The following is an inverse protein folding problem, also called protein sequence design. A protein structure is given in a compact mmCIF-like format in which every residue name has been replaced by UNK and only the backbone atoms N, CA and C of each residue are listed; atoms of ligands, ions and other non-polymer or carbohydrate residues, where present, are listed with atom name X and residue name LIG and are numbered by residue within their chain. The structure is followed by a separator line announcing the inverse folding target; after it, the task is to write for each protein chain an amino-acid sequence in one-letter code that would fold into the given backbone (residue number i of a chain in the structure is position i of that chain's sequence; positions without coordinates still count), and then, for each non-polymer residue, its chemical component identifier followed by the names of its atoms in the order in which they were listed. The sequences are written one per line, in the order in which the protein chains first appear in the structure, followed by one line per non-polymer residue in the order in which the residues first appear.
data_IF_537931398544
#
_entry.id   IF_537931398544
#
_cell.length_a   1.000
_cell.length_b   1.000
_cell.length_c   1.000
_cell.angle_alpha   90.00
_cell.angle_beta   90.00
_cell.angle_gamma   90.00
#
_symmetry.space_group_name_H-M   'P 1'
#
loop_
_entity.id
_entity.type
_entity.pdbx_description
1 polymer ?
#
# COMPACT_ATOMS: atom_id res chain seq x y z
N UNK A 1 1.17 -57.81 26.84
CA UNK A 1 0.80 -56.83 25.86
C UNK A 1 1.86 -56.52 24.92
N UNK A 2 2.13 -56.69 23.95
CA UNK A 2 3.12 -56.67 22.66
C UNK A 2 3.07 -54.96 22.59
N UNK A 3 3.68 -54.43 23.01
CA UNK A 3 3.73 -52.96 22.56
C UNK A 3 3.62 -52.59 21.04
N UNK A 4 2.42 -52.54 20.41
CA UNK A 4 2.71 -52.04 18.95
C UNK A 4 3.50 -50.25 18.99
N UNK A 5 4.44 -50.26 18.91
CA UNK A 5 5.42 -49.31 17.85
C UNK A 5 4.54 -49.62 16.83
N UNK A 6 3.71 -48.52 16.30
CA UNK A 6 3.16 -47.73 15.23
C UNK A 6 4.65 -47.06 14.84
N UNK A 7 5.47 -47.46 13.37
CA UNK A 7 6.52 -46.39 13.23
C UNK A 7 5.74 -45.55 12.49
N UNK A 8 5.86 -44.07 12.94
CA UNK A 8 5.47 -43.00 12.60
C UNK A 8 6.32 -43.04 10.54
N UNK A 9 5.49 -43.54 9.81
CA UNK A 9 6.17 -43.18 8.52
C UNK A 9 5.93 -41.69 7.88
N UNK A 10 6.34 -40.70 8.57
CA UNK A 10 6.68 -39.54 8.13
C UNK A 10 5.79 -38.58 8.98
N UNK A 11 6.38 -36.95 9.61
CA UNK A 11 6.01 -36.35 10.01
C UNK A 11 5.54 -35.26 9.30
N UNK A 12 3.91 -34.99 9.08
CA UNK A 12 3.31 -33.50 8.25
C UNK A 12 3.62 -32.41 8.82
N UNK A 13 4.65 -31.79 8.25
CA UNK A 13 4.86 -30.32 9.04
C UNK A 13 3.96 -29.55 9.60
N UNK A 14 2.74 -29.36 7.78
CA UNK A 14 2.34 -28.63 7.72
C UNK A 14 0.73 -29.27 8.36
N UNK A 15 0.42 -29.82 8.90
CA UNK A 15 -0.47 -30.55 10.05
C UNK A 15 0.04 -29.85 11.27
N UNK A 16 1.06 -30.07 11.53
CA UNK A 16 1.95 -29.74 12.95
C UNK A 16 2.22 -28.64 12.86
N UNK A 17 2.45 -27.77 12.00
CA UNK A 17 3.18 -26.19 12.10
C UNK A 17 2.09 -25.94 10.77
N UNK A 18 1.18 -25.29 10.82
CA UNK A 18 0.22 -24.85 9.84
C UNK A 18 1.11 -23.41 9.03
N UNK A 19 1.28 -22.69 9.56
CA UNK A 19 2.33 -21.41 9.52
C UNK A 19 3.70 -21.85 8.27
N UNK A 20 4.23 -22.65 8.27
CA UNK A 20 4.80 -23.18 7.49
C UNK A 20 4.33 -23.15 6.19
N UNK A 21 2.99 -23.16 5.71
CA UNK A 21 2.42 -23.21 4.26
C UNK A 21 2.76 -21.75 3.95
N UNK A 22 2.58 -20.73 4.79
CA UNK A 22 3.38 -19.27 4.05
C UNK A 22 4.65 -19.36 3.27
N UNK A 23 5.59 -19.79 3.79
CA UNK A 23 6.52 -20.24 2.77
C UNK A 23 6.70 -20.53 1.16
N UNK A 24 5.29 -20.70 1.17
CA UNK A 24 4.96 -21.45 -0.25
C UNK A 24 4.62 -19.94 -1.06
N UNK A 25 4.06 -18.82 -0.30
CA UNK A 25 4.18 -17.12 -0.73
C UNK A 25 4.66 -17.04 -1.27
N UNK A 26 6.11 -17.36 -0.97
CA UNK A 26 7.13 -16.97 -2.02
C UNK A 26 7.19 -17.23 -3.42
N UNK A 27 7.50 -18.69 -3.35
CA UNK A 27 7.35 -19.91 -4.50
C UNK A 27 6.09 -19.03 -5.69
N UNK A 28 5.19 -18.61 -5.21
CA UNK A 28 4.00 -17.94 -5.84
C UNK A 28 4.21 -16.58 -6.55
N UNK A 29 5.16 -15.84 -5.29
CA UNK A 29 5.08 -14.03 -5.72
C UNK A 29 6.79 -14.31 -7.05
N UNK A 30 7.29 -15.13 -6.77
CA UNK A 30 8.26 -15.72 -7.70
C UNK A 30 7.87 -15.89 -8.99
N UNK A 31 6.71 -16.66 -8.98
CA UNK A 31 6.26 -17.17 -10.55
C UNK A 31 5.89 -16.06 -12.01
N UNK A 32 6.53 -16.06 -12.70
CA UNK A 32 6.33 -15.31 -14.23
C UNK A 32 4.59 -15.08 -14.35
N UNK A 33 3.69 -15.67 -14.07
CA UNK A 33 2.65 -15.28 -14.35
C UNK A 33 2.51 -14.08 -12.93
N UNK A 34 3.01 -14.37 -11.86
CA UNK A 34 2.93 -13.41 -10.61
C UNK A 34 3.30 -11.82 -10.90
N UNK A 35 4.50 -12.02 -11.54
CA UNK A 35 5.62 -10.86 -11.06
C UNK A 35 4.87 -10.36 -13.01
N UNK A 36 4.56 -10.57 -14.02
CA UNK A 36 3.84 -9.74 -15.14
C UNK A 36 2.45 -9.54 -14.44
N UNK A 37 1.56 -9.67 -14.02
CA UNK A 37 0.41 -9.89 -13.26
C UNK A 37 1.14 -8.09 -12.62
N UNK A 38 1.98 -8.26 -11.91
CA UNK A 38 1.61 -7.40 -10.41
C UNK A 38 2.70 -6.18 -10.98
N UNK A 39 3.59 -6.48 -12.35
CA UNK A 39 3.86 -5.26 -13.12
C UNK A 39 3.32 -4.59 -14.16
N UNK A 40 2.27 -5.24 -14.68
CA UNK A 40 1.28 -4.49 -15.54
C UNK A 40 0.23 -4.02 -13.88
N UNK A 41 -0.02 -4.17 -13.45
CA UNK A 41 -1.00 -4.01 -12.12
C UNK A 41 -0.26 -2.45 -11.66
N UNK A 42 1.08 -2.63 -11.13
CA UNK A 42 1.88 -0.92 -11.25
C UNK A 42 1.63 -0.37 -12.18
N UNK A 43 2.34 -0.70 -13.00
CA UNK A 43 2.37 0.08 -14.27
C UNK A 43 1.01 0.70 -14.57
N UNK A 44 -0.21 0.36 -14.71
CA UNK A 44 -1.71 0.86 -14.68
C UNK A 44 -1.61 1.66 -14.06
N UNK A 45 -1.58 1.48 -12.27
CA UNK A 45 -1.40 2.29 -11.11
C UNK A 45 -0.95 3.40 -11.61
N UNK A 46 0.74 3.63 -11.94
CA UNK A 46 1.28 5.05 -12.06
C UNK A 46 0.55 5.49 -12.67
N UNK A 47 0.61 4.46 -14.28
CA UNK A 47 -0.28 5.68 -15.82
C UNK A 47 -1.62 6.45 -15.04
N UNK A 48 -2.77 5.49 -14.51
CA UNK A 48 -4.02 6.14 -14.23
C UNK A 48 -3.90 6.96 -13.44
N UNK A 49 -2.88 7.49 -12.58
CA UNK A 49 -2.82 7.94 -11.51
C UNK A 49 -1.90 9.42 -12.25
N UNK A 50 -1.05 9.32 -13.44
CA UNK A 50 -0.61 10.38 -14.09
C UNK A 50 -1.97 10.91 -15.16
N UNK A 51 -2.71 9.97 -14.94
CA UNK A 51 -3.84 10.35 -16.33
C UNK A 51 -4.84 11.84 -15.40
N UNK A 52 -4.83 10.99 -13.80
CA UNK A 52 -5.69 11.57 -12.62
C UNK A 52 -5.30 13.13 -12.67
N UNK A 53 -4.37 13.13 -12.53
CA UNK A 53 -3.34 14.23 -12.29
C UNK A 53 -2.96 15.25 -13.63
N UNK A 54 -3.28 14.77 -14.42
CA UNK A 54 -2.98 15.83 -16.12
C UNK A 54 -4.40 16.16 -16.20
N UNK A 55 -5.47 15.66 -15.45
CA UNK A 55 -6.93 15.84 -16.30
C UNK A 55 -7.62 17.09 -14.96
N UNK A 56 -6.92 16.81 -13.41
CA UNK A 56 -7.82 17.71 -12.94
C UNK A 56 -6.90 18.71 -12.53
N UNK A 57 -5.68 18.88 -12.47
CA UNK A 57 -4.24 19.82 -12.68
C UNK A 57 -3.77 20.28 -13.52
N UNK A 58 -4.58 21.85 -13.98
CA UNK A 58 -4.27 22.45 -15.31
C UNK A 58 -2.34 22.57 -15.56
N UNK A 59 -1.93 22.65 -14.65
CA UNK A 59 -0.22 23.00 -14.72
C UNK A 59 0.56 22.25 -14.08
N UNK A 60 0.38 20.61 -14.11
CA UNK A 60 1.38 20.13 -14.02
C UNK A 60 2.53 19.57 -14.81
N UNK A 61 3.74 20.07 -14.51
CA UNK A 61 4.65 19.75 -15.21
C UNK A 61 4.86 18.14 -15.47
N UNK A 62 5.14 17.84 -16.87
CA UNK A 62 5.10 16.07 -16.99
C UNK A 62 6.42 15.61 -16.62
N UNK A 63 6.27 14.73 -15.20
CA UNK A 63 7.59 13.88 -14.77
C UNK A 63 7.31 12.75 -14.99
N UNK A 64 8.67 12.01 -15.02
CA UNK A 64 8.95 10.94 -15.62
C UNK A 64 8.32 9.38 -15.00
N UNK A 65 7.97 8.73 -15.80
CA UNK A 65 7.99 7.27 -15.15
C UNK A 65 8.89 6.79 -14.44
N UNK A 66 8.42 6.12 -13.48
CA UNK A 66 9.11 5.77 -12.13
C UNK A 66 10.29 4.79 -12.38
N UNK A 67 11.59 6.02 -12.15
CA UNK A 67 12.65 4.87 -12.59
C UNK A 67 13.54 5.55 -12.93
N UNK A 68 13.44 7.00 -13.27
CA UNK A 68 14.62 8.03 -13.62
C UNK A 68 14.45 8.79 -12.30
N UNK A 69 15.82 8.37 -11.40
CA UNK A 69 16.31 9.45 -10.94
C UNK A 69 16.69 10.35 -10.95
N UNK A 70 15.93 11.64 -10.93
CA UNK A 70 16.41 13.06 -10.84
C UNK A 70 17.05 13.53 -9.70
N UNK A 71 18.56 13.34 -10.01
CA UNK A 71 19.09 14.38 -8.64
C UNK A 71 19.06 15.31 -9.76
N UNK A 72 18.88 16.83 -9.00
CA UNK A 72 19.43 18.05 -9.81
C UNK A 72 20.27 17.95 -10.25
N UNK A 73 20.71 18.67 -11.50
CA UNK A 73 22.43 18.92 -11.82
C UNK A 73 22.64 20.54 -10.41
N UNK A 74 23.68 19.68 -9.34
CA UNK A 74 24.23 20.85 -9.00
C UNK A 74 24.90 22.45 -9.61
N UNK A 75 24.25 23.44 -9.39
CA UNK A 75 24.72 24.61 -9.58
C UNK A 75 26.25 24.34 -9.37
N UNK A 76 27.15 23.91 -10.66
CA UNK A 76 28.83 24.29 -10.04
C UNK A 76 29.06 25.76 -10.52
N UNK A 77 28.83 26.22 -9.80
CA UNK A 77 29.59 27.78 -9.31
C UNK A 77 31.10 27.69 -9.55
N UNK A 78 31.71 28.10 -10.76
CA UNK A 78 33.00 27.93 -10.89
C UNK A 78 34.03 28.25 -9.74
N UNK A 79 35.25 27.86 -9.52
CA UNK A 79 36.22 28.14 -8.89
C UNK A 79 37.17 27.29 -9.10
N UNK A 80 38.32 28.21 -10.13
CA UNK A 80 39.64 27.81 -9.76
C UNK A 80 40.37 27.82 -8.40
N UNK A 81 41.48 26.93 -8.03
CA UNK A 81 42.09 26.46 -7.16
C UNK A 81 43.53 27.49 -6.61
N UNK A 82 42.78 28.33 -5.32
CA UNK A 82 44.20 28.65 -4.92
C UNK A 82 43.94 28.81 -3.31
N UNK A 83 45.47 28.08 -2.56
CA UNK A 83 45.20 27.75 -1.45
C UNK A 83 45.68 28.46 -0.42
N UNK A 84 45.12 27.87 1.33
CA UNK A 84 45.47 28.74 2.11
C UNK A 84 45.52 29.99 2.42
N UNK A 85 44.76 30.12 3.79
CA UNK A 85 44.91 31.08 4.60
C UNK A 85 44.03 30.98 5.90
N UNK A 86 44.61 30.31 7.18
CA UNK A 86 43.85 30.11 8.43
C UNK A 86 43.77 31.81 9.30
N UNK A 87 42.60 32.69 9.42
CA UNK A 87 42.84 33.44 10.44
C UNK A 87 41.52 34.06 11.28
N UNK A 88 41.47 33.24 12.17
CA UNK A 88 40.78 33.46 13.61
C UNK A 88 39.79 35.45 13.02
N UNK A 89 38.66 35.25 14.13
CA UNK A 89 37.91 36.50 14.16
C UNK A 89 38.41 37.79 14.64
N UNK A 90 38.46 38.92 13.66
CA UNK A 90 38.12 39.84 14.91
C UNK A 90 37.17 40.96 14.28
N UNK A 91 36.65 41.43 15.22
CA UNK A 91 35.39 42.56 15.12
C UNK A 91 35.18 42.85 16.44
N UNK A 92 35.75 43.06 17.72
CA UNK A 92 35.47 44.10 18.60
C UNK A 92 36.09 44.98 18.38
N UNK A 93 35.51 46.23 18.63
CA UNK A 93 36.52 47.24 18.83
C UNK A 93 36.12 48.61 17.24
N UNK A 94 35.24 49.31 17.26
CA UNK A 94 35.22 50.82 17.32
C UNK A 94 34.15 51.50 17.83
N UNK A 95 33.72 52.14 18.37
CA UNK A 95 33.84 53.70 18.65
C UNK A 95 33.23 54.29 20.38
N UNK A 96 34.11 55.17 20.71
CA UNK A 96 33.95 55.66 21.57
C UNK A 96 33.96 57.12 21.68
N UNK A 97 33.15 57.67 22.11
CA UNK A 97 33.26 59.13 23.23
C UNK A 97 32.55 60.14 23.23
N UNK A 98 31.74 61.17 23.13
CA UNK A 98 31.63 61.16 24.98
C UNK A 98 30.77 62.09 25.30
N UNK A 99 30.41 62.55 27.01
CA UNK A 99 29.19 62.58 28.04
C UNK A 99 29.11 64.10 28.16
N UNK A 100 27.47 64.63 28.63
CA UNK A 100 27.10 65.35 29.77
C UNK A 100 25.44 65.97 29.31
N UNK A 101 24.97 65.90 30.75
CA UNK A 101 23.97 66.69 30.54
C UNK A 101 22.78 66.45 30.12
N UNK A 102 21.38 67.03 31.20
CA UNK A 102 20.27 67.38 31.03
C UNK A 102 19.47 66.69 31.92
N UNK A 103 18.54 67.05 33.03
CA UNK A 103 17.72 66.79 33.32
C UNK A 103 16.36 67.48 32.89
N UNK A 104 15.13 66.67 32.85
CA UNK A 104 14.00 67.57 32.11
C UNK A 104 12.84 66.96 31.65
N UNK A 105 12.00 67.32 32.54
CA UNK A 105 10.10 67.11 32.57
C UNK A 105 9.34 65.94 31.93
N UNK A 106 9.01 65.26 32.49
CA UNK A 106 7.79 64.43 31.95
C UNK A 106 6.72 65.38 31.64
N UNK A 107 5.92 65.29 30.96
CA UNK A 107 4.63 65.94 31.09
C UNK A 107 3.43 65.22 30.89
N UNK A 108 2.24 65.34 32.02
CA UNK A 108 1.34 64.90 32.55
C UNK A 108 0.20 64.04 31.54
N UNK A 109 -0.08 62.59 31.71
CA UNK A 109 -1.10 61.92 30.85
C UNK A 109 -2.10 61.53 31.78
N UNK A 110 -2.91 61.66 32.72
CA UNK A 110 -4.17 61.17 32.36
C UNK A 110 -3.50 59.53 33.33
N UNK A 111 -3.78 59.29 34.93
CA UNK A 111 -3.93 58.32 35.65
C UNK A 111 -5.73 57.80 35.29
N UNK A 112 -6.12 56.71 34.30
CA UNK A 112 -6.82 55.85 34.48
C UNK A 112 -6.80 54.52 35.40
N UNK A 113 -6.87 54.50 36.55
CA UNK A 113 -6.91 52.94 37.46
C UNK A 113 -7.96 52.72 37.40
N UNK A 114 -8.65 51.79 36.07
CA UNK A 114 -9.42 50.61 36.32
C UNK A 114 -8.34 49.44 35.29
N UNK A 115 -8.78 48.13 36.28
CA UNK A 115 -7.79 47.60 36.13
C UNK A 115 -8.18 46.19 34.90
N UNK A 116 -7.18 45.94 34.54
CA UNK A 116 -7.33 44.41 34.15
C UNK A 116 -5.41 43.88 34.19
N UNK A 117 -4.79 43.07 35.16
CA UNK A 117 -3.54 42.76 34.98
C UNK A 117 -3.14 41.65 33.61
N UNK A 118 -4.29 41.17 33.17
CA UNK A 118 -4.45 40.23 31.97
C UNK A 118 -3.61 40.44 30.74
N UNK A 119 -3.49 41.98 30.12
CA UNK A 119 -3.42 42.04 28.96
C UNK A 119 -1.52 42.20 28.65
N UNK A 120 -0.61 42.74 29.96
CA UNK A 120 0.58 42.58 30.05
C UNK A 120 1.03 41.47 29.50
N UNK A 121 0.71 40.15 29.82
CA UNK A 121 1.16 39.00 29.09
C UNK A 121 1.62 38.65 28.08
N UNK A 122 0.69 39.32 27.50
CA UNK A 122 0.49 38.54 25.98
C UNK A 122 1.29 39.99 24.40
N UNK A 123 2.04 40.81 25.37
CA UNK A 123 2.99 41.32 24.68
C UNK A 123 4.69 41.33 24.48
N UNK A 124 5.45 39.52 25.80
CA UNK A 124 6.64 39.37 25.24
C UNK A 124 6.59 37.73 25.30
N UNK A 125 6.06 37.25 24.73
CA UNK A 125 6.37 35.86 23.89
C UNK A 125 6.38 35.82 22.23
N UNK A 126 7.79 35.70 21.76
CA UNK A 126 7.98 35.16 20.35
C UNK A 126 6.88 34.39 20.28
N UNK A 127 6.33 34.79 19.02
CA UNK A 127 5.19 33.76 18.30
C UNK A 127 6.00 32.59 18.52
N UNK A 128 5.22 31.42 18.90
CA UNK A 128 5.53 29.80 19.17
C UNK A 128 5.50 29.64 17.40
N UNK A 129 6.91 28.47 16.86
CA UNK A 129 6.39 28.34 15.49
C UNK A 129 6.00 27.47 15.68
N UNK A 130 4.86 27.29 14.64
CA UNK A 130 3.81 26.42 14.75
C UNK A 130 4.73 25.05 14.96
N UNK A 131 3.49 24.20 15.98
CA UNK A 131 4.60 23.02 16.90
C UNK A 131 3.88 22.34 15.63
N UNK A 132 4.33 21.46 15.04
CA UNK A 132 3.97 20.35 13.74
C UNK A 132 3.55 18.70 15.44
N UNK A 133 2.13 19.06 16.06
CA UNK A 133 1.34 18.01 16.35
C UNK A 133 2.03 16.40 15.84
N UNK A 134 2.60 15.75 17.26
CA UNK A 134 3.35 14.86 16.66
C UNK A 134 1.76 13.81 16.10
N UNK A 135 2.48 13.23 15.32
CA UNK A 135 1.23 11.93 14.74
C UNK A 135 0.02 11.34 15.38
N UNK A 136 0.62 11.17 16.41
CA UNK A 136 -0.27 10.53 17.41
C UNK A 136 -1.90 11.44 17.89
N UNK A 137 -0.90 12.64 17.88
CA UNK A 137 -1.43 13.68 18.71
C UNK A 137 -2.81 13.71 17.92
N UNK A 138 -2.36 13.75 16.39
CA UNK A 138 -3.20 14.35 15.21
C UNK A 138 -4.40 13.22 15.10
N UNK A 139 -3.67 12.19 15.53
CA UNK A 139 -4.71 11.01 15.28
C UNK A 139 -5.43 10.36 16.32
N UNK A 140 -5.38 10.64 17.35
CA UNK A 140 -5.97 11.55 18.59
C UNK A 140 -7.02 12.35 18.84
N UNK A 141 -6.54 13.62 18.07
CA UNK A 141 -7.78 14.57 17.83
C UNK A 141 -8.72 14.21 16.59
N UNK A 142 -8.81 13.77 16.27
CA UNK A 142 -9.58 12.84 14.90
C UNK A 142 -9.22 13.80 13.63
N UNK A 143 -8.65 14.16 13.32
CA UNK A 143 -7.57 15.06 12.17
C UNK A 143 -7.03 13.61 11.25
N UNK A 144 -7.82 12.58 11.15
CA UNK A 144 -7.99 11.70 10.23
C UNK A 144 -7.40 11.82 8.90
N UNK A 145 -8.58 13.02 8.38
CA UNK A 145 -8.52 13.46 7.01
C UNK A 145 -7.72 14.11 6.44
N UNK A 146 -6.67 14.59 7.52
CA UNK A 146 -5.91 15.78 7.26
C UNK A 146 -4.85 15.10 6.90
N UNK A 147 -4.25 13.98 7.93
CA UNK A 147 -3.54 12.87 7.86
C UNK A 147 -3.12 12.36 6.64
N UNK A 148 -4.31 11.80 5.99
CA UNK A 148 -4.77 11.01 4.71
C UNK A 148 -4.28 11.75 3.74
N UNK A 149 -4.54 13.30 3.59
CA UNK A 149 -4.47 14.27 2.71
C UNK A 149 -2.84 14.27 2.56
N UNK A 150 -2.67 14.31 3.94
CA UNK A 150 -0.58 14.90 3.98
C UNK A 150 -0.20 13.32 3.26
N UNK A 151 -0.46 12.34 3.94
CA UNK A 151 0.06 11.08 3.60
C UNK A 151 -0.23 10.87 2.13
N UNK A 152 -1.01 11.29 1.11
CA UNK A 152 -1.42 11.25 -0.10
C UNK A 152 -0.44 12.41 -0.65
N UNK A 153 0.09 13.17 -0.69
CA UNK A 153 0.65 14.66 -0.80
C UNK A 153 2.12 13.80 -0.67
N UNK A 154 2.54 13.14 0.28
CA UNK A 154 3.87 12.99 0.86
C UNK A 154 4.18 11.75 -0.30
N UNK A 155 3.25 10.80 -0.18
CA UNK A 155 3.61 9.53 -1.39
C UNK A 155 3.20 9.66 -2.65
N UNK A 156 2.93 10.94 -3.41
CA UNK A 156 2.05 10.93 -4.42
C UNK A 156 2.61 12.67 -5.38
N UNK A 157 3.41 13.08 -4.31
CA UNK A 157 3.24 14.46 -5.21
C UNK A 157 3.68 15.82 -4.00
N UNK A 158 5.49 16.08 -3.68
CA UNK A 158 5.57 16.65 -2.70
C UNK A 158 5.57 18.13 -2.71
N UNK A 159 4.93 18.43 -1.17
CA UNK A 159 4.35 19.99 -1.07
C UNK A 159 3.77 20.45 -2.08
N UNK A 160 2.74 19.93 -2.38
CA UNK A 160 1.53 20.81 -3.68
C UNK A 160 0.83 21.50 -2.91
N UNK A 161 0.60 22.60 -3.11
CA UNK A 161 -0.45 23.77 -2.54
C UNK A 161 -1.29 23.58 -3.32
N UNK A 162 -2.90 22.53 -2.96
CA UNK A 162 -3.70 22.01 -4.07
C UNK A 162 -5.24 22.91 -2.96
N UNK A 163 -6.00 23.11 -3.72
CA UNK A 163 -7.43 23.07 -3.19
C UNK A 163 -7.91 22.65 -2.28
N UNK A 164 -8.44 22.44 -1.37
CA UNK A 164 -8.89 21.03 -0.94
C UNK A 164 -9.83 20.35 -1.69
N UNK A 165 -10.63 20.76 -2.03
CA UNK A 165 -12.07 20.40 -3.10
C UNK A 165 -11.27 19.26 -4.29
N UNK A 166 -10.04 20.04 -4.53
CA UNK A 166 -9.56 19.37 -5.55
C UNK A 166 -8.31 17.86 -5.46
N UNK A 167 -7.87 18.04 -3.87
CA UNK A 167 -7.45 17.19 -3.20
C UNK A 167 -8.34 16.16 -3.14
N UNK A 168 -9.35 16.49 -2.52
CA UNK A 168 -10.39 15.44 -2.49
C UNK A 168 -11.09 14.76 -3.24
N UNK A 169 -10.97 15.22 -4.73
CA UNK A 169 -11.54 14.71 -5.76
C UNK A 169 -10.43 13.63 -6.95
N UNK A 170 -8.83 14.36 -6.34
CA UNK A 170 -7.95 13.06 -6.53
C UNK A 170 -8.19 12.22 -5.85
N UNK A 171 -8.03 12.34 -4.41
CA UNK A 171 -7.84 10.81 -3.34
C UNK A 171 -8.68 10.12 -3.74
N UNK A 172 -10.18 10.80 -4.44
CA UNK A 172 -11.55 9.68 -4.70
C UNK A 172 -11.44 8.49 -6.06
N UNK A 173 -10.66 9.87 -6.94
CA UNK A 173 -10.67 9.17 -8.20
C UNK A 173 -9.29 7.91 -8.24
N UNK A 174 -8.18 8.11 -7.37
CA UNK A 174 -7.02 7.90 -6.95
C UNK A 174 -7.31 5.95 -6.55
N UNK A 175 -8.01 6.14 -5.81
CA UNK A 175 -8.71 5.38 -4.71
C UNK A 175 -9.91 4.23 -5.90
N UNK A 176 -10.59 4.53 -6.70
CA UNK A 176 -11.72 4.35 -7.27
C UNK A 176 -10.80 3.58 -7.88
N UNK A 177 -9.40 4.01 -9.08
CA UNK A 177 -8.70 3.28 -10.05
C UNK A 177 -7.61 2.64 -9.30
N UNK A 178 -7.13 2.67 -8.07
CA UNK A 178 -6.70 1.79 -7.14
C UNK A 178 -7.65 0.08 -6.95
N UNK A 179 -8.74 0.60 -6.71
CA UNK A 179 -9.93 0.02 -6.36
C UNK A 179 -10.01 -1.22 -7.93
N UNK A 180 -10.08 -0.96 -9.40
CA UNK A 180 -10.03 -1.23 -10.47
C UNK A 180 -9.37 -1.87 -11.23
N UNK A 181 -8.04 -1.42 -10.80
CA UNK A 181 -6.69 -1.97 -11.43
C UNK A 181 -6.66 -3.53 -10.22
N UNK A 182 -6.25 -3.62 -8.87
CA UNK A 182 -6.29 -4.26 -7.90
C UNK A 182 -7.19 -4.82 -7.99
N UNK A 183 -8.25 -5.20 -8.14
CA UNK A 183 -9.83 -5.42 -7.91
C UNK A 183 -9.25 -6.84 -9.26
N UNK A 184 -8.64 -6.79 -10.25
CA UNK A 184 -8.38 -7.70 -11.25
C UNK A 184 -7.33 -8.13 -10.81
N UNK A 185 -6.13 -7.69 -11.20
CA UNK A 185 -4.66 -7.90 -10.96
C UNK A 185 -4.51 -8.40 -9.95
N UNK A 186 -5.11 -8.21 -8.78
CA UNK A 186 -5.04 -8.16 -6.97
C UNK A 186 -5.18 -9.87 -6.98
N UNK A 187 -6.85 -9.56 -7.54
CA UNK A 187 -7.80 -10.93 -7.36
C UNK A 187 -7.43 -12.04 -8.22
N UNK A 188 -6.20 -11.36 -9.37
CA UNK A 188 -6.00 -12.96 -10.21
C UNK A 188 -4.43 -13.55 -9.79
N UNK A 189 -3.74 -12.60 -9.00
CA UNK A 189 -2.75 -13.04 -8.19
C UNK A 189 -3.30 -14.08 -7.20
N UNK A 190 -4.14 -13.73 -5.73
CA UNK A 190 -4.84 -13.86 -5.23
C UNK A 190 -5.83 -15.46 -5.76
N UNK A 191 -6.18 -15.60 -6.88
CA UNK A 191 -6.95 -16.51 -7.39
C UNK A 191 -5.86 -18.06 -7.34
N UNK A 192 -4.16 -17.71 -8.06
CA UNK A 192 -3.39 -18.47 -8.44
C UNK A 192 -2.78 -18.89 -6.88
N UNK A 193 -2.42 -18.02 -5.81
CA UNK A 193 -1.84 -18.06 -4.51
C UNK A 193 -2.90 -19.26 -3.89
N UNK A 194 -4.16 -18.82 -3.46
CA UNK A 194 -5.24 -19.83 -3.23
C UNK A 194 -5.27 -21.30 -3.75
N UNK A 195 -5.20 -21.45 -4.81
CA UNK A 195 -5.38 -22.44 -5.40
C UNK A 195 -3.90 -23.33 -4.96
N UNK A 196 -2.67 -22.75 -5.22
CA UNK A 196 -1.45 -23.15 -4.80
C UNK A 196 -0.74 -23.61 -3.89
N UNK A 197 -1.25 -22.71 -2.86
CA UNK A 197 -0.96 -22.56 -1.14
C UNK A 197 -1.82 -23.70 -1.26
N UNK A 198 -3.38 -23.72 -1.17
CA UNK A 198 -4.46 -24.60 -0.61
C UNK A 198 -4.29 -25.75 -1.10
N UNK A 199 -4.66 -25.93 -2.01
CA UNK A 199 -4.00 -27.33 -3.19
C UNK A 199 -3.39 -28.16 -3.49
N UNK A 200 -1.91 -27.26 -3.58
CA UNK A 200 -0.49 -27.33 -4.15
C UNK A 200 -0.68 -27.58 -5.63
N UNK A 201 -1.56 -27.10 -6.10
CA UNK A 201 -2.10 -27.67 -7.82
C UNK A 201 -1.30 -26.58 -8.36
N UNK A 202 -1.18 -26.13 -9.77
CA UNK A 202 -1.07 -25.15 -10.74
C UNK A 202 -2.03 -24.45 -11.75
N UNK A 203 -2.61 -23.51 -11.44
CA UNK A 203 -3.74 -22.83 -12.78
C UNK A 203 -3.25 -22.43 -13.43
N UNK A 204 -3.95 -22.65 -14.56
CA UNK A 204 -3.00 -21.44 -15.96
C UNK A 204 -3.91 -20.03 -15.22
N UNK A 205 -2.88 -19.31 -16.35
CA UNK A 205 -3.18 -17.81 -16.28
C UNK A 205 -4.86 -17.93 -16.44
N UNK A 206 -5.07 -17.96 -17.94
CA UNK A 206 -5.98 -17.92 -18.34
C UNK A 206 -7.46 -17.96 -17.71
N UNK A 207 -6.93 -19.75 -16.88
CA UNK A 207 -8.27 -20.18 -16.42
C UNK A 207 -8.54 -19.39 -15.16
N UNK A 208 -7.40 -18.41 -14.17
CA UNK A 208 -7.42 -17.60 -13.08
C UNK A 208 -8.19 -16.21 -13.70
N UNK A 209 -7.83 -15.69 -14.54
CA UNK A 209 -8.62 -14.45 -15.09
C UNK A 209 -10.06 -15.09 -15.55
N UNK A 210 -10.48 -16.10 -16.05
CA UNK A 210 -11.76 -16.08 -16.20
C UNK A 210 -12.52 -16.46 -15.47
N UNK A 211 -12.30 -17.02 -14.16
CA UNK A 211 -13.08 -17.20 -12.91
C UNK A 211 -12.96 -15.74 -12.21
N UNK A 212 -11.71 -14.72 -12.16
CA UNK A 212 -11.82 -13.36 -11.84
C UNK A 212 -12.95 -12.65 -12.23
N UNK A 213 -12.66 -12.84 -13.61
CA UNK A 213 -13.84 -11.79 -15.14
C UNK A 213 -15.24 -12.50 -14.24
N UNK A 214 -15.63 -13.61 -14.02
CA UNK A 214 -17.15 -13.61 -13.68
C UNK A 214 -17.51 -13.19 -12.20
N UNK A 215 -16.37 -12.77 -11.08
CA UNK A 215 -16.68 -12.22 -10.11
C UNK A 215 -15.78 -10.73 -9.85
N UNK A 216 -15.69 -9.92 -11.03
CA UNK A 216 -14.93 -9.00 -10.63
C UNK A 216 -15.31 -8.22 -10.11
N UNK A 217 -16.59 -7.58 -10.13
CA UNK A 217 -17.89 -6.78 -9.37
C UNK A 217 -17.78 -7.06 -7.84
N UNK A 218 -17.59 -8.47 -7.43
CA UNK A 218 -17.41 -8.64 -5.66
C UNK A 218 -16.24 -8.21 -5.72
N UNK A 219 -15.14 -8.68 -6.18
CA UNK A 219 -13.72 -7.70 -5.79
C UNK A 219 -13.75 -6.61 -5.87
N UNK A 220 -14.53 -5.54 -6.62
CA UNK A 220 -14.17 -4.01 -6.54
C UNK A 220 -15.40 -4.00 -5.56
N UNK A 221 -16.90 -4.39 -4.73
CA UNK A 221 -17.69 -3.91 -4.43
C UNK A 221 -17.55 -4.29 -3.10
N UNK A 222 -16.64 -5.39 -2.75
CA UNK A 222 -16.22 -6.01 -1.04
C UNK A 222 -15.97 -4.75 0.24
N UNK A 223 -14.81 -3.94 -0.71
CA UNK A 223 -14.41 -2.88 0.30
C UNK A 223 -15.64 -2.10 0.08
N UNK A 224 -16.10 -1.15 -0.88
CA UNK A 224 -16.89 -0.37 -1.37
C UNK A 224 -17.60 -0.42 -0.31
N UNK A 225 -18.73 -1.74 -0.01
CA UNK A 225 -19.94 -2.15 0.61
C UNK A 225 -19.46 -1.46 2.09
N UNK A 226 -18.05 -2.26 2.63
CA UNK A 226 -17.77 -1.39 4.21
C UNK A 226 -17.46 0.06 4.33
N UNK A 227 -17.23 0.68 2.83
CA UNK A 227 -17.66 2.36 2.83
C UNK A 227 -18.44 3.22 2.78
N UNK A 228 -19.18 2.55 2.17
CA UNK A 228 -20.92 2.86 2.11
C UNK A 228 -21.94 2.56 2.84
N UNK A 229 -21.30 1.01 3.79
CA UNK A 229 -22.25 0.82 5.58
C UNK A 229 -21.43 1.90 5.86
N UNK A 230 -20.22 2.56 6.48
CA UNK A 230 -20.04 3.67 7.13
C UNK A 230 -20.32 4.88 6.53
N UNK A 231 -20.76 5.07 5.74
CA UNK A 231 -21.67 6.16 5.08
C UNK A 231 -22.80 6.39 5.32
N UNK A 232 -23.42 5.05 5.52
CA UNK A 232 -24.75 4.73 5.69
C UNK A 232 -25.52 5.00 7.38
N UNK A 233 -23.82 4.48 8.11
CA UNK A 233 -24.43 4.62 9.13
C UNK A 233 -23.94 6.23 9.92
N UNK A 234 -23.25 7.10 9.17
CA UNK A 234 -22.72 8.18 9.64
C UNK A 234 -24.31 9.54 9.08
N UNK A 235 -25.09 8.57 8.04
CA UNK A 235 -26.21 9.71 8.10
C UNK A 235 -27.11 10.16 9.37
N UNK A 236 -27.62 9.43 10.84
CA UNK A 236 -28.31 9.50 11.57
C UNK A 236 -27.70 10.18 12.05
N UNK A 237 -26.23 10.04 12.39
CA UNK A 237 -25.35 11.32 13.03
C UNK A 237 -25.47 12.57 12.74
N UNK A 238 -24.96 12.76 10.90
CA UNK A 238 -25.09 14.25 10.61
C UNK A 238 -26.82 15.03 11.03
N UNK A 239 -27.95 13.80 10.40
CA UNK A 239 -29.40 14.11 10.40
C UNK A 239 -29.38 15.09 12.20
N UNK A 240 -29.20 14.08 12.95
CA UNK A 240 -29.14 14.22 14.36
C UNK A 240 -28.97 15.60 14.47
N UNK A 241 -27.18 16.20 14.52
CA UNK A 241 -26.06 17.11 14.48
C UNK A 241 -27.11 18.08 13.90
N UNK A 242 -27.78 17.92 13.04
CA UNK A 242 -28.13 19.22 11.87
C UNK A 242 -29.31 19.83 12.97
N UNK A 243 -30.34 19.07 13.99
CA UNK A 243 -31.08 19.83 14.99
C UNK A 243 -30.22 20.90 15.70
N UNK A 244 -28.96 20.55 15.77
CA UNK A 244 -27.91 21.21 17.16
C UNK A 244 -27.58 23.28 16.64
N UNK A 245 -28.28 23.32 15.32
CA UNK A 245 -28.72 24.61 15.25
C UNK A 245 -29.44 25.08 15.66
N UNK A 246 -30.05 24.71 16.00
CA UNK A 246 -31.50 24.96 16.51
C UNK A 246 -32.06 25.25 18.43
N UNK A 247 -31.87 25.95 19.31
CA UNK A 247 -31.96 26.37 20.43
C UNK A 247 -33.19 24.55 21.37
N UNK A 248 -34.27 24.62 20.58
CA UNK A 248 -35.05 23.71 20.88
C UNK A 248 -34.66 21.73 20.37
N UNK A 249 -33.96 22.47 19.04
CA UNK A 249 -33.73 21.27 18.21
C UNK A 249 -32.37 20.52 19.15
N UNK A 250 -31.36 21.34 20.29
CA UNK A 250 -30.41 20.71 21.36
C UNK A 250 -31.21 19.41 22.33
N UNK A 251 -32.83 20.35 22.64
CA UNK A 251 -33.13 19.23 23.71
C UNK A 251 -33.54 18.00 23.29
N UNK A 252 -34.01 17.98 21.74
CA UNK A 252 -34.24 16.79 21.07
C UNK A 252 -33.07 15.91 20.62
N UNK A 253 -31.92 16.69 20.03
CA UNK A 253 -31.10 15.97 20.11
C UNK A 253 -30.56 15.41 21.14
N UNK A 254 -30.46 15.66 22.48
CA UNK A 254 -30.02 15.43 23.22
C UNK A 254 -30.20 13.47 23.86
N UNK A 255 -31.98 13.97 23.54
CA UNK A 255 -32.80 12.40 24.07
C UNK A 255 -32.20 11.73 22.54
N UNK A 256 -32.23 12.24 21.50
CA UNK A 256 -31.63 11.07 20.12
C UNK A 256 -29.92 10.87 20.12
N UNK A 257 -29.03 11.25 21.12
CA UNK A 257 -28.02 11.20 21.01
C UNK A 257 -27.45 9.78 21.51
N UNK A 258 -28.33 8.92 22.52
CA UNK A 258 -27.66 7.26 22.11
C UNK A 258 -27.87 6.86 20.76
N UNK A 259 -28.79 7.75 19.91
CA UNK A 259 -28.52 6.76 18.36
C UNK A 259 -27.40 6.98 18.02
N UNK A 260 -26.72 8.39 17.93
CA UNK A 260 -25.53 9.29 17.72
C UNK A 260 -24.13 8.31 18.35
N UNK A 261 -24.48 7.80 19.25
CA UNK A 261 -23.06 7.16 19.83
C UNK A 261 -23.39 5.37 19.34
N UNK A 262 -24.28 5.15 19.32
CA UNK A 262 -24.53 3.56 18.90
C UNK A 262 -24.43 3.48 17.35
N UNK A 263 -24.50 4.94 16.11
CA UNK A 263 -23.55 4.66 15.01
C UNK A 263 -22.70 5.23 14.95
N UNK A 264 -22.03 5.99 15.67
CA UNK A 264 -20.52 5.89 16.39
C UNK A 264 -19.82 5.33 16.48
N UNK A 265 -19.98 3.87 16.99
CA UNK A 265 -19.64 3.14 17.59
C UNK A 265 -19.58 1.76 16.63
N UNK A 266 -20.66 1.89 15.77
CA UNK A 266 -20.92 0.84 14.37
C UNK A 266 -19.68 1.50 13.42
N UNK A 267 -19.75 2.71 13.17
CA UNK A 267 -18.59 3.52 12.04
C UNK A 267 -17.75 3.00 12.29
N UNK A 268 -16.90 3.20 14.01
CA UNK A 268 -15.40 2.69 14.63
C UNK A 268 -15.10 0.95 14.28
N UNK A 269 -16.10 0.62 14.54
CA UNK A 269 -16.06 -1.13 14.68
C UNK A 269 -15.93 -1.31 13.02
N UNK A 270 -16.69 -0.71 11.98
CA UNK A 270 -16.99 -0.59 10.73
C UNK A 270 -15.24 -0.77 9.59
N UNK A 271 -14.93 0.64 10.14
CA UNK A 271 -13.34 0.90 10.05
C UNK A 271 -12.59 0.28 10.29
N UNK A 272 -12.25 0.21 11.76
CA UNK A 272 -11.87 -1.17 12.38
C UNK A 272 -11.57 -2.43 11.58
N UNK A 273 -12.61 -2.94 11.57
CA UNK A 273 -13.06 -4.47 10.71
C UNK A 273 -12.38 -4.07 8.85
N UNK A 274 -12.35 -2.81 8.25
CA UNK A 274 -11.78 -2.47 7.11
C UNK A 274 -10.63 -2.71 7.42
N UNK A 275 -9.83 -1.83 8.26
CA UNK A 275 -8.02 -1.85 8.22
C UNK A 275 -7.79 -2.79 7.93
N UNK A 276 -7.92 -3.40 9.21
CA UNK A 276 -7.38 -5.12 9.34
C UNK A 276 -7.42 -6.25 8.21
N UNK A 277 -9.09 -6.18 7.53
CA UNK A 277 -9.72 -6.95 6.92
C UNK A 277 -9.64 -6.96 5.09
N UNK A 278 -9.46 -5.50 5.20
CA UNK A 278 -9.48 -5.36 3.47
C UNK A 278 -8.81 -6.38 2.92
N UNK A 279 -7.39 -7.23 3.45
CA UNK A 279 -6.70 -7.53 2.40
C UNK A 279 -7.01 -8.89 2.20
N UNK A 280 -8.28 -9.39 3.34
CA UNK A 280 -8.16 -10.92 3.50
C UNK A 280 -9.35 -11.24 2.45
N UNK A 281 -10.20 -9.72 1.76
CA UNK A 281 -11.69 -10.26 1.31
C UNK A 281 -11.33 -10.69 -0.11
N UNK A 282 -10.17 -10.40 -0.85
CA UNK A 282 -10.13 -11.00 -2.17
C UNK A 282 -9.74 -12.51 -2.12
N UNK A 283 -8.98 -13.11 -1.11
CA UNK A 283 -8.65 -14.53 -1.05
C UNK A 283 -9.81 -15.36 -0.62
N UNK A 284 -11.15 -14.94 0.16
CA UNK A 284 -12.23 -15.41 0.41
C UNK A 284 -13.00 -15.85 -0.83
N UNK A 285 -13.30 -13.82 -1.67
CA UNK A 285 -13.46 -14.41 -2.84
C UNK A 285 -13.16 -16.13 -3.69
N UNK A 286 -11.68 -15.34 -3.95
CA UNK A 286 -10.71 -16.55 -4.60
C UNK A 286 -11.00 -17.92 -4.35
N UNK A 287 -11.41 -18.06 -2.70
CA UNK A 287 -11.48 -19.66 -2.11
C UNK A 287 -12.94 -20.22 -2.29
N UNK A 288 -13.61 -19.52 -2.10
CA UNK A 288 -14.96 -19.80 -1.81
C UNK A 288 -15.98 -19.90 -3.58
N UNK A 289 -16.99 -20.72 -3.34
CA UNK A 289 -17.90 -20.78 -4.61
C UNK A 289 -18.81 -19.88 -4.92
N UNK A 290 -19.30 -19.07 -3.98
CA UNK A 290 -20.17 -18.12 -4.66
C UNK A 290 -19.65 -16.72 -4.72
N UNK A 291 -18.39 -16.42 -3.63
CA UNK A 291 -17.72 -15.33 -3.32
C UNK A 291 -18.34 -13.91 -3.64
N UNK A 292 -19.33 -13.66 -3.28
CA UNK A 292 -19.92 -12.38 -3.26
C UNK A 292 -19.93 -11.54 -2.39
N UNK A 293 -20.27 -10.60 -2.00
CA UNK A 293 -19.93 -8.83 -1.66
C UNK A 293 -19.71 -9.63 0.00
N UNK A 294 -21.43 -9.98 0.12
CA UNK A 294 -21.74 -9.89 1.85
C UNK A 294 -20.99 -11.00 2.45
N UNK A 295 -20.41 -12.18 1.59
CA UNK A 295 -19.88 -13.60 2.54
C UNK A 295 -18.32 -12.86 2.48
N UNK A 296 -17.67 -11.86 1.15
CA UNK A 296 -16.30 -11.98 1.14
C UNK A 296 -16.24 -10.80 2.50
N UNK A 297 -16.80 -9.79 2.85
CA UNK A 297 -16.91 -8.87 3.84
C UNK A 297 -17.54 -9.97 5.38
N UNK A 298 -18.47 -10.33 5.33
CA UNK A 298 -19.03 -11.19 6.90
C UNK A 298 -17.97 -11.79 7.69
N UNK A 299 -16.91 -12.63 6.62
CA UNK A 299 -16.27 -14.00 6.81
C UNK A 299 -14.74 -13.17 7.18
N UNK A 300 -14.52 -12.45 5.88
CA UNK A 300 -13.59 -11.29 6.96
C UNK A 300 -13.38 -10.83 8.16
N UNK A 301 -14.70 -10.15 8.39
CA UNK A 301 -14.28 -9.66 9.67
C UNK A 301 -14.68 -11.12 10.67
N UNK A 302 -15.12 -11.76 10.49
CA UNK A 302 -15.14 -12.49 11.82
C UNK A 302 -14.31 -13.17 11.73
N UNK A 303 -13.05 -13.54 11.19
CA UNK A 303 -12.28 -13.80 11.24
C UNK A 303 -11.32 -12.89 11.94
N UNK A 304 -10.87 -11.71 11.38
CA UNK A 304 -10.19 -10.63 12.17
C UNK A 304 -10.87 -10.34 13.73
N UNK A 305 -12.16 -10.24 14.15
CA UNK A 305 -12.97 -9.88 15.30
C UNK A 305 -12.19 -11.16 15.88
N UNK A 306 -12.60 -12.53 15.71
CA UNK A 306 -12.73 -13.89 16.30
C UNK A 306 -11.51 -14.03 16.80
N UNK A 307 -10.23 -14.14 15.97
CA UNK A 307 -8.70 -14.87 16.15
C UNK A 307 -7.97 -13.77 15.82
N UNK A 308 -7.93 -12.36 16.15
CA UNK A 308 -6.91 -11.14 16.59
C UNK A 308 -5.34 -11.84 16.31
N UNK A 309 -5.27 -12.53 17.60
CA UNK A 309 -3.89 -13.23 17.75
C UNK A 309 -3.25 -13.73 17.16
N UNK A 310 -3.83 -14.92 16.14
CA UNK A 310 -3.80 -15.77 15.39
C UNK A 310 -3.86 -15.26 13.82
N UNK A 311 -4.48 -13.69 13.64
CA UNK A 311 -3.63 -12.38 12.12
C UNK A 311 -3.15 -11.91 12.40
N UNK A 312 -2.76 -11.88 13.89
CA UNK A 312 -1.29 -10.84 13.90
C UNK A 312 -0.24 -11.69 13.99
N UNK A 313 -0.34 -13.30 14.62
CA UNK A 313 0.61 -13.84 14.21
C UNK A 313 1.41 -14.30 12.86
N UNK A 314 0.11 -14.93 12.24
CA UNK A 314 0.24 -15.52 11.04
C UNK A 314 0.92 -13.99 9.85
N UNK A 315 0.11 -12.95 9.93
CA UNK A 315 0.53 -11.65 9.62
C UNK A 315 2.47 -11.58 10.03
N UNK A 316 2.59 -11.40 11.39
CA UNK A 316 3.98 -11.13 11.96
C UNK A 316 5.07 -12.55 11.09
N UNK A 317 4.54 -13.73 10.74
CA UNK A 317 5.23 -14.73 10.44
C UNK A 317 5.56 -14.21 8.58
N UNK A 318 4.52 -13.71 7.80
CA UNK A 318 4.75 -13.37 6.86
C UNK A 318 5.30 -12.04 6.43
N UNK A 319 5.54 -11.53 7.19
CA UNK A 319 6.97 -10.22 7.48
C UNK A 319 8.27 -10.77 7.12
N UNK A 320 8.11 -11.56 8.48
CA UNK A 320 9.70 -12.13 8.60
C UNK A 320 9.65 -12.96 7.42
N UNK A 321 8.86 -13.66 6.48
CA UNK A 321 9.55 -13.98 5.39
C UNK A 321 9.87 -12.82 4.25
N UNK A 322 8.63 -11.82 4.55
CA UNK A 322 9.05 -10.87 3.16
C UNK A 322 10.35 -10.47 3.08
N UNK A 323 10.47 -9.95 4.79
CA UNK A 323 12.10 -9.17 4.49
C UNK A 323 13.22 -9.71 3.48
N UNK A 324 13.66 -11.09 4.40
CA UNK A 324 14.80 -11.67 3.51
C UNK A 324 14.33 -12.11 2.21
N UNK A 325 12.69 -12.23 1.86
CA UNK A 325 12.35 -12.34 0.28
C UNK A 325 12.91 -11.23 -0.45
N UNK A 326 12.59 -9.75 -0.04
CA UNK A 326 12.86 -8.63 -1.15
C UNK A 326 14.34 -8.47 -0.95
N UNK A 327 14.85 -8.61 0.17
CA UNK A 327 16.59 -8.52 -0.07
C UNK A 327 17.32 -9.44 -1.17
N UNK A 328 16.29 -10.61 -1.05
CA UNK A 328 17.12 -11.68 -2.28
C UNK A 328 16.92 -11.47 -3.39
N UNK A 329 15.49 -11.10 -3.54
CA UNK A 329 15.13 -10.28 -4.90
C UNK A 329 15.96 -9.66 -5.40
N UNK A 330 15.87 -8.14 -4.77
CA UNK A 330 16.30 -6.97 -5.22
C UNK A 330 18.23 -7.23 -5.27
N UNK A 331 19.07 -8.22 -4.23
CA UNK A 331 20.10 -8.40 -3.93
C UNK A 331 20.47 -9.19 -5.76
N UNK A 332 19.49 -10.10 -5.83
CA UNK A 332 20.04 -11.21 -7.23
C UNK A 332 20.01 -9.80 -8.60
N UNK A 333 18.63 -9.20 -8.64
CA UNK A 333 18.86 -8.21 -9.47
C UNK A 333 19.94 -6.82 -9.76
N UNK A 334 20.51 -6.48 -8.68
CA UNK A 334 21.56 -6.08 -8.39
C UNK A 334 23.26 -6.70 -8.67
N UNK A 335 22.80 -8.00 -8.34
CA UNK A 335 24.11 -9.22 -8.84
C UNK A 335 24.56 -9.75 -10.24
N UNK A 336 22.96 -9.88 -11.21
CA UNK A 336 22.30 -9.58 -12.41
C UNK A 336 23.06 -8.93 -13.03
N UNK A 337 22.68 -7.47 -12.54
CA UNK A 337 23.31 -6.17 -13.67
C UNK A 337 24.14 -5.90 -13.34
N UNK A 338 24.92 -5.94 -12.22
CA UNK A 338 26.96 -6.06 -12.07
C UNK A 338 27.76 -6.98 -12.71
N UNK A 339 27.12 -7.98 -12.84
CA UNK A 339 27.50 -9.29 -14.18
C UNK A 339 27.48 -8.73 -15.84
N UNK A 340 26.49 -8.00 -15.80
CA UNK A 340 26.19 -7.43 -17.38
C UNK A 340 27.08 -6.47 -17.51
N UNK A 341 27.25 -5.39 -16.06
CA UNK A 341 28.12 -4.35 -16.61
C UNK A 341 29.48 -4.75 -16.35
N UNK A 342 30.02 -5.12 -15.78
CA UNK A 342 31.45 -6.13 -15.45
C UNK A 342 32.00 -6.65 -16.69
N UNK A 343 30.94 -7.58 -17.48
CA UNK A 343 31.51 -7.87 -18.69
C UNK A 343 31.05 -7.02 -20.00
N UNK A 344 30.31 -6.12 -19.70
CA UNK A 344 30.88 -4.86 -21.15
C UNK A 344 31.89 -3.92 -20.81
N UNK A 345 31.90 -3.72 -19.41
CA UNK A 345 33.61 -2.89 -19.38
C UNK A 345 35.01 -3.41 -19.76
N UNK A 346 34.70 -5.57 -20.18
CA UNK A 346 35.68 -5.77 -20.41
C UNK A 346 35.88 -5.52 -21.74
N UNK A 347 34.32 -5.75 -22.58
CA UNK A 347 34.52 -5.64 -23.91
C UNK A 347 34.59 -4.41 -24.55
N UNK A 348 34.37 -3.25 -24.11
CA UNK A 348 34.03 -1.91 -24.77
C UNK A 348 34.60 -1.03 -24.02
N UNK A 349 35.30 0.02 -23.95
CA UNK A 349 35.39 1.02 -23.45
C UNK A 349 34.42 2.11 -23.36
N UNK A 350 33.47 2.23 -24.48
CA UNK A 350 32.11 2.95 -24.63
C UNK A 350 31.40 2.45 -23.27
N UNK A 351 31.45 1.01 -22.79
CA UNK A 351 30.51 0.65 -21.88
C UNK A 351 29.98 1.54 -20.27
N UNK A 352 30.78 2.55 -20.26
CA UNK A 352 31.52 3.30 -19.20
C UNK A 352 30.39 4.56 -19.05
N UNK A 353 30.50 5.45 -20.76
CA UNK A 353 29.46 6.20 -20.84
C UNK A 353 27.91 5.48 -20.84
N UNK A 354 27.53 4.11 -21.20
CA UNK A 354 26.20 3.83 -21.44
C UNK A 354 25.49 3.42 -19.44
N UNK A 355 27.00 3.00 -18.78
CA UNK A 355 26.48 2.53 -17.56
C UNK A 355 26.57 3.81 -16.96
N UNK A 356 26.87 4.83 -16.92
CA UNK A 356 27.12 6.68 -16.50
C UNK A 356 25.06 7.09 -16.78
N UNK A 357 25.07 6.68 -18.22
CA UNK A 357 23.79 7.00 -18.60
C UNK A 357 22.17 5.88 -18.21
N UNK A 358 22.88 4.77 -18.05
CA UNK A 358 21.87 4.41 -17.24
C UNK A 358 21.39 4.60 -15.67
N UNK A 359 22.50 4.76 -15.14
CA UNK A 359 22.11 5.30 -13.47
C UNK A 359 21.74 7.18 -13.93
N UNK A 360 21.53 7.18 -14.85
CA UNK A 360 20.97 8.94 -14.78
C UNK A 360 22.43 9.90 -14.57
N UNK A 361 23.01 9.87 -14.67
CA UNK A 361 24.34 10.40 -14.17
C UNK A 361 25.07 11.67 -15.67
N UNK A 362 24.48 10.66 -17.13
CA UNK A 362 24.74 11.91 -18.10
C UNK A 362 24.09 11.46 -19.21
N UNK A 363 23.70 12.48 -19.99
CA UNK A 363 22.51 12.82 -21.04
C UNK A 363 23.86 12.27 -22.53
N UNK A 364 23.06 11.95 -23.38
CA UNK A 364 23.50 11.17 -24.67
C UNK A 364 23.86 12.44 -25.76
N UNK A 365 23.51 13.73 -25.73
CA UNK A 365 23.44 14.69 -26.76
C UNK A 365 24.35 15.23 -27.78
N UNK A 366 25.49 14.40 -27.23
CA UNK A 366 26.93 14.54 -28.35
C UNK A 366 27.15 13.09 -29.30
N UNK A 367 26.47 11.86 -28.91
CA UNK A 367 26.23 11.00 -29.12
C UNK A 367 25.43 10.46 -30.46
N UNK A 368 25.98 9.35 -31.46
CA UNK A 368 24.99 9.59 -32.71
C UNK A 368 23.63 8.92 -32.39
N UNK A 369 22.75 9.14 -33.24
CA UNK A 369 21.39 8.93 -33.25
C UNK A 369 20.91 7.14 -33.28
N UNK A 370 21.82 6.19 -33.67
CA UNK A 370 21.52 5.14 -33.63
C UNK A 370 22.31 4.66 -31.70
N UNK A 371 22.78 5.45 -31.42
CA UNK A 371 23.98 5.07 -30.18
C UNK A 371 22.66 5.12 -28.91
N UNK A 372 22.23 6.67 -29.21
CA UNK A 372 20.77 7.04 -29.11
C UNK A 372 20.08 6.10 -28.05
N UNK A 373 19.60 5.31 -29.75
CA UNK A 373 18.45 4.72 -29.74
C UNK A 373 18.77 3.17 -29.19
N UNK A 374 20.16 2.95 -29.36
CA UNK A 374 20.81 1.47 -28.40
C UNK A 374 20.55 1.95 -26.60
N UNK A 375 21.55 2.94 -26.33
CA UNK A 375 21.23 3.03 -25.08
C UNK A 375 19.57 3.05 -24.05
N UNK A 376 18.68 3.86 -25.30
CA UNK A 376 16.94 3.86 -24.73
C UNK A 376 16.55 2.97 -25.02
N UNK A 377 16.82 1.54 -25.58
CA UNK A 377 16.17 0.37 -25.28
C UNK A 377 17.08 -0.15 -24.01
N UNK A 378 18.39 -0.09 -24.17
CA UNK A 378 19.46 -0.88 -22.85
C UNK A 378 18.65 -0.60 -21.78
N UNK A 379 18.25 1.06 -21.41
CA UNK A 379 17.85 1.99 -20.13
C UNK A 379 16.65 1.28 -19.89
N UNK A 380 15.79 0.83 -20.82
CA UNK A 380 13.72 0.28 -21.16
C UNK A 380 14.09 -1.07 -20.50
N UNK A 381 15.27 -1.89 -20.83
CA UNK A 381 15.17 -3.26 -20.85
C UNK A 381 15.91 -3.72 -19.27
N UNK A 382 16.82 -2.38 -18.82
CA UNK A 382 17.39 -2.29 -17.01
C UNK A 382 16.31 -2.00 -16.41
N UNK A 383 15.46 -1.00 -16.61
CA UNK A 383 14.37 -0.57 -15.65
C UNK A 383 13.22 -1.45 -15.34
N UNK A 384 12.96 -2.53 -16.60
CA UNK A 384 12.00 -3.44 -16.93
C UNK A 384 12.42 -4.45 -15.68
N UNK A 385 13.79 -4.75 -15.44
CA UNK A 385 14.18 -6.02 -14.81
C UNK A 385 13.93 -5.29 -13.30
N UNK A 386 14.38 -4.11 -12.73
CA UNK A 386 13.85 -3.85 -11.17
C UNK A 386 12.43 -3.20 -11.10
N UNK A 387 12.09 -3.11 -12.22
CA UNK A 387 10.28 -3.05 -12.17
C UNK A 387 9.99 -4.76 -11.85
N UNK A 388 10.41 -5.67 -12.35
CA UNK A 388 9.96 -6.92 -11.96
C UNK A 388 10.44 -7.31 -10.47
N UNK A 389 11.72 -6.66 -10.02
CA UNK A 389 11.85 -7.37 -8.84
C UNK A 389 10.85 -6.36 -7.93
N UNK A 390 10.50 -4.94 -8.16
CA UNK A 390 9.59 -4.30 -7.05
C UNK A 390 8.55 -5.04 -7.36
N UNK A 391 7.79 -5.87 -8.36
CA UNK A 391 6.41 -5.99 -8.36
C UNK A 391 6.11 -7.52 -8.02
N UNK A 392 7.60 -8.07 -7.56
CA UNK A 392 7.34 -8.88 -6.28
C UNK A 392 6.60 -8.70 -5.01
N UNK A 393 7.15 -7.50 -4.43
CA UNK A 393 6.45 -6.71 -3.19
C UNK A 393 5.10 -6.91 -3.55
N UNK A 394 4.79 -6.48 -4.77
CA UNK A 394 3.24 -6.63 -4.53
C UNK A 394 2.22 -8.02 -4.56
N UNK A 395 3.31 -8.48 -5.84
CA UNK A 395 2.73 -10.14 -5.72
C UNK A 395 2.96 -10.76 -4.35
N UNK A 396 3.69 -10.88 -3.68
CA UNK A 396 4.06 -11.06 -2.29
C UNK A 396 3.02 -10.83 -1.23
N UNK A 397 2.48 -10.01 -1.15
CA UNK A 397 1.44 -9.19 -0.29
C UNK A 397 -0.07 -9.91 -0.83
N UNK A 398 -0.36 -10.15 -1.66
CA UNK A 398 -1.48 -10.79 -2.37
C UNK A 398 -1.13 -12.08 -2.19
N UNK A 399 -0.34 -12.92 -1.99
CA UNK A 399 -0.17 -14.38 -1.97
C UNK A 399 0.28 -15.00 -0.95
N UNK A 400 1.19 -13.63 0.22
CA UNK A 400 0.86 -14.27 1.87
C UNK A 400 0.01 -14.00 2.49
N UNK A 401 -1.43 -12.78 1.72
CA UNK A 401 -2.82 -12.55 2.88
C UNK A 401 -3.73 -14.13 2.59
N UNK A 402 -3.36 -14.22 1.10
CA UNK A 402 -4.20 -15.67 0.29
C UNK A 402 -4.22 -16.58 1.76
N UNK A 403 -3.05 -16.95 1.74
CA UNK A 403 -1.93 -18.03 3.12
C UNK A 403 -2.76 -17.74 4.25
N UNK A 404 -2.42 -16.65 4.76
CA UNK A 404 -3.30 -15.82 6.23
C UNK A 404 -4.51 -16.38 6.26
N UNK A 405 -5.49 -15.85 4.93
CA UNK A 405 -6.87 -16.27 4.80
C UNK A 405 -7.12 -17.71 4.86
N UNK A 406 -6.49 -18.82 4.18
CA UNK A 406 -6.65 -20.31 4.26
C UNK A 406 -6.11 -21.25 5.77
N UNK A 407 -4.85 -20.40 6.67
CA UNK A 407 -4.97 -20.46 7.49
C UNK A 407 -6.11 -20.50 8.94
N UNK A 408 -6.61 -18.94 9.22
CA UNK A 408 -7.69 -18.58 9.70
C UNK A 408 -9.07 -19.19 9.44
N UNK A 409 -8.88 -19.49 8.26
CA UNK A 409 -10.25 -20.51 7.81
C UNK A 409 -10.42 -21.98 8.42
N UNK A 410 -9.37 -22.41 8.02
CA UNK A 410 -8.56 -23.78 9.02
C UNK A 410 -8.86 -23.74 10.50
N UNK A 411 -8.45 -22.82 10.93
CA UNK A 411 -8.72 -22.23 12.49
C UNK A 411 -10.18 -21.60 12.76
N UNK A 412 -10.34 -21.16 12.36
CA UNK A 412 -12.10 -20.75 12.97
C UNK A 412 -13.29 -21.38 12.39
N UNK A 413 -13.19 -21.78 10.95
CA UNK A 413 -14.46 -22.65 10.81
C UNK A 413 -13.65 -24.35 10.58
N UNK A 414 -12.76 -24.41 10.93
CA UNK A 414 -12.14 -26.07 10.70
C UNK A 414 -12.35 -26.62 9.36
N UNK A 415 -11.92 -25.63 8.23
CA UNK A 415 -11.96 -25.76 6.76
C UNK A 415 -10.76 -26.46 6.30
N UNK A 416 -10.74 -27.35 5.45
CA UNK A 416 -9.36 -27.95 5.21
C UNK A 416 -8.66 -27.04 4.03
N UNK A 417 -7.65 -26.97 4.30
CA UNK A 417 -6.87 -25.77 3.31
C UNK A 417 -6.86 -26.46 1.72
N UNK A 418 -7.46 -27.95 1.45
CA UNK A 418 -7.33 -28.23 0.18
C UNK A 418 -8.39 -27.47 -0.50
N UNK A 419 -9.56 -27.48 0.22
CA UNK A 419 -11.28 -26.94 0.16
C UNK A 419 -11.03 -25.79 -0.16
N UNK A 420 -10.84 -25.74 -1.61
CA UNK A 420 -10.77 -24.53 -2.81
C UNK A 420 -11.40 -24.70 -3.71
N UNK A 421 -12.30 -23.62 -3.72
CA UNK A 421 -13.55 -24.32 -5.27
C UNK A 421 -12.93 -24.07 -6.38
N UNK A 422 -12.75 -24.94 -7.48
CA UNK A 422 -12.25 -24.89 -8.55
C UNK A 422 -13.72 -25.45 -9.78
N UNK A 423 -13.67 -25.06 -10.61
CA UNK A 423 -14.59 -24.87 -11.88
C UNK A 423 -14.93 -25.80 -12.59
N UNK A 424 -13.59 -26.53 -12.54
CA UNK A 424 -13.49 -27.52 -13.75
C UNK A 424 -13.24 -29.10 -12.76
N UNK A 425 -13.15 -29.10 -11.40
CA UNK A 425 -12.79 -30.02 -10.55
C UNK A 425 -14.28 -31.52 -10.79
N UNK A 426 -15.24 -31.15 -11.58
CA UNK A 426 -15.80 -32.48 -11.77
C UNK A 426 -15.69 -32.96 -13.34
N UNK A 427 -15.37 -31.89 -14.50
CA UNK A 427 -14.84 -32.55 -15.46
C UNK A 427 -13.14 -32.71 -15.53
N UNK A 428 -12.47 -32.06 -14.95
CA UNK A 428 -10.89 -31.90 -15.37
C UNK A 428 -10.53 -33.36 -14.67
N UNK A 429 -11.18 -34.63 -13.99
CA UNK A 429 -11.01 -35.73 -13.87
C UNK A 429 -11.70 -36.71 -14.29
N UNK A 430 -12.63 -35.94 -15.31
CA UNK A 430 -13.69 -36.82 -15.98
C UNK A 430 -14.34 -37.70 -15.29
N UNK A 431 -14.71 -37.74 -14.29
CA UNK A 431 -15.14 -38.37 -13.46
C UNK A 431 -16.42 -38.91 -13.84
N UNK A 432 -17.10 -37.96 -14.77
CA UNK A 432 -18.85 -38.01 -15.11
C UNK A 432 -18.88 -38.99 -16.38
N UNK A 433 -17.60 -39.01 -16.85
CA UNK A 433 -17.21 -39.66 -17.98
C UNK A 433 -17.28 -41.35 -17.81
N UNK A 434 -16.09 -41.29 -16.96
CA UNK A 434 -15.87 -42.46 -16.24
C UNK A 434 -17.40 -43.27 -15.49
N UNK A 435 -18.15 -42.50 -14.98
CA UNK A 435 -19.26 -43.58 -14.34
C UNK A 435 -20.70 -43.34 -15.64
N UNK A 436 -20.72 -42.82 -16.76
CA UNK A 436 -21.37 -42.97 -17.67
C UNK A 436 -20.69 -44.13 -18.33
N UNK A 437 -19.41 -44.30 -18.39
CA UNK A 437 -19.14 -45.18 -19.26
C UNK A 437 -19.62 -46.56 -18.62
N UNK A 438 -19.18 -46.64 -16.99
CA UNK A 438 -19.35 -47.70 -16.10
C UNK A 438 -20.93 -48.22 -15.69
N UNK A 439 -22.08 -47.19 -16.31
CA UNK A 439 -23.25 -46.90 -16.20
C UNK A 439 -23.49 -47.69 -17.76
N UNK A 440 -22.91 -47.75 -18.70
CA UNK A 440 -23.22 -48.06 -20.18
C UNK A 440 -22.55 -49.58 -20.80
N UNK A 441 -21.64 -50.04 -19.44
CA UNK A 441 -21.27 -51.17 -19.78
C UNK A 441 -22.07 -52.27 -19.16
N UNK A 442 -23.20 -53.43 -20.08
CA UNK A 442 -24.00 -54.21 -19.68
C UNK A 442 -23.16 -55.16 -19.17
N UNK A 443 -23.85 -55.34 -17.69
CA UNK A 443 -23.50 -56.80 -16.84
C UNK A 443 -22.88 -57.92 -17.85
N UNK A 444 -21.79 -58.46 -17.40
CA UNK A 444 -21.25 -59.49 -18.05
C UNK A 444 -21.91 -60.68 -17.11
N UNK A 445 -22.92 -61.35 -18.03
CA UNK A 445 -23.76 -62.48 -17.42
C UNK A 445 -22.65 -63.96 -16.99
N UNK A 446 -22.10 -63.98 -16.03
CA UNK A 446 -21.74 -65.17 -15.70
C UNK A 446 -21.99 -66.28 -16.32
N UNK A 447 -21.18 -67.10 -17.08
CA UNK A 447 -21.22 -68.23 -17.36
C UNK A 447 -21.16 -69.24 -16.42
#
# INVERSE_FOLDING_TARGET
MADHYDTVKGVDWSEVLPWTTLTRAFSVAVSIPVLVLAAIGTGLTVSGWQLADSLLIPDSPAVALAGAISEEPGERGDASPEGERFTRSESLETTVEDPAESAGEMPPGEYDESGDPVLLAAAIMPAKPKESNSLFEQLLQGEALSIIGQLHDTLFGGQRELDAKVGYALCIVDFAWLLIVWGFFGATITRIAVIRIGRGERIGLKEAMADVRKKYISYVMSPLFVLVSCFVLSLPIVLISLLLNFDIGVILASILWIVVLVAGIGVTVLLTGFFFGWPLMWPTISAEEAGDVYEATSRTFAYTFQAPLQYLFYTLVSIAIWVPSVMLVQNFTAVAEQVVFSGMSIASDEAAILQDYIAGETTLDNQSSSFQIGASIMYGLHWFGHLMADAFCVGFFFASFSGVYLLLRRFVDHTPLDEVFVIDDKTKYGLDDLIKESSDQPAETPS
#
